data_IF_810742232881
#
_entry.id   IF_810742232881
#
_cell.length_a   1.000
_cell.length_b   1.000
_cell.length_c   1.000
_cell.angle_alpha   90.00
_cell.angle_beta   90.00
_cell.angle_gamma   90.00
#
_symmetry.space_group_name_H-M   'P 1'
#
loop_
_entity.id
_entity.type
_entity.pdbx_description
1 polymer ?
#
# COMPACT_ATOMS: atom_id res chain seq x y z
N UNK A 1 9.00 6.44 -12.91
CA UNK A 1 9.24 5.83 -11.62
C UNK A 1 9.57 4.94 -11.30
N UNK A 2 10.73 4.62 -10.36
CA UNK A 2 10.58 2.99 -9.57
C UNK A 2 9.52 3.10 -8.40
N UNK A 3 9.38 1.39 -8.68
CA UNK A 3 8.45 0.88 -7.86
C UNK A 3 9.14 -0.30 -6.82
N UNK A 4 9.46 -0.48 -6.06
CA UNK A 4 10.09 -1.50 -5.11
C UNK A 4 9.01 -1.76 -4.22
N UNK A 5 9.11 -3.16 -3.97
CA UNK A 5 8.22 -3.97 -3.53
C UNK A 5 8.87 -4.61 -2.08
N UNK A 6 7.90 -4.71 -0.92
CA UNK A 6 8.52 -5.88 0.20
C UNK A 6 8.08 -7.60 -0.36
N UNK A 7 9.01 -8.42 0.40
CA UNK A 7 8.20 -9.28 0.41
C UNK A 7 6.94 -10.01 0.77
N UNK A 8 6.24 -8.98 1.74
CA UNK A 8 5.09 -9.07 2.63
C UNK A 8 3.87 -8.61 1.66
N UNK A 9 4.65 -7.57 0.79
CA UNK A 9 3.61 -7.39 -0.27
C UNK A 9 3.31 -8.56 -1.58
N UNK A 10 4.32 -8.83 -2.06
CA UNK A 10 3.95 -9.36 -3.12
C UNK A 10 3.70 -10.93 -2.53
N UNK A 11 3.65 -11.46 -1.07
CA UNK A 11 2.47 -12.60 -0.76
C UNK A 11 1.37 -12.01 -0.70
N UNK A 12 0.75 -11.14 -0.13
CA UNK A 12 -0.60 -10.48 -0.36
C UNK A 12 -0.79 -10.19 -1.64
N UNK A 13 -0.01 -9.96 -2.50
CA UNK A 13 -0.48 -9.40 -4.13
C UNK A 13 -0.65 -11.02 -4.33
N UNK A 14 -0.05 -12.49 -4.28
CA UNK A 14 -0.28 -13.33 -4.69
C UNK A 14 -1.10 -14.39 -4.49
N UNK A 15 -2.16 -13.56 -3.27
CA UNK A 15 -3.77 -14.30 -2.76
C UNK A 15 -4.96 -13.32 -3.57
N UNK A 16 -4.47 -12.89 -4.68
CA UNK A 16 -5.48 -12.02 -4.90
C UNK A 16 -6.36 -12.78 -6.24
N UNK A 17 -7.29 -12.90 -6.24
CA UNK A 17 -7.75 -13.13 -7.81
C UNK A 17 -7.50 -12.21 -8.81
N UNK A 18 -8.27 -11.92 -10.07
CA UNK A 18 -7.87 -11.53 -11.05
C UNK A 18 -8.33 -9.95 -11.02
N UNK A 19 -9.74 -9.72 -10.52
CA UNK A 19 -10.47 -8.89 -10.53
C UNK A 19 -9.90 -7.91 -9.22
N UNK A 20 -9.62 -8.09 -8.59
CA UNK A 20 -8.90 -7.62 -7.31
C UNK A 20 -7.43 -6.97 -7.59
N UNK A 21 -6.53 -7.89 -8.26
CA UNK A 21 -4.99 -7.67 -8.71
C UNK A 21 -5.56 -6.00 -9.70
N UNK A 22 -6.51 -6.04 -10.41
CA UNK A 22 -7.09 -5.17 -11.13
C UNK A 22 -7.39 -3.82 -10.43
N UNK A 23 -8.07 -3.72 -9.46
CA UNK A 23 -8.42 -2.93 -8.35
C UNK A 23 -7.05 -2.03 -7.73
N UNK A 24 -5.77 -2.90 -7.00
CA UNK A 24 -4.66 -2.76 -6.97
C UNK A 24 -3.86 -1.98 -7.93
N UNK A 25 -3.92 -2.62 -9.14
CA UNK A 25 -3.17 -1.90 -10.33
C UNK A 25 -3.40 -0.22 -10.54
N UNK A 26 -4.71 0.25 -10.26
CA UNK A 26 -5.12 1.10 -10.69
C UNK A 26 -4.93 1.97 -9.27
N UNK A 27 -5.14 1.69 -8.03
CA UNK A 27 -4.39 2.10 -6.77
C UNK A 27 -2.69 2.57 -6.86
N UNK A 28 -2.33 1.47 -7.67
CA UNK A 28 -0.46 2.16 -7.48
C UNK A 28 -0.72 3.17 -8.51
N UNK A 29 -1.05 3.31 -9.58
CA UNK A 29 -0.98 3.97 -10.44
C UNK A 29 -1.66 5.13 -10.29
N UNK A 30 -2.26 5.62 -8.92
CA UNK A 30 -2.50 6.31 -8.64
C UNK A 30 -1.94 7.08 -7.90
N UNK A 31 -1.15 6.12 -6.75
CA UNK A 31 -0.45 7.16 -6.50
C UNK A 31 0.80 7.36 -7.18
N UNK A 32 1.28 6.63 -7.75
CA UNK A 32 2.30 7.08 -8.62
C UNK A 32 2.11 7.90 -9.60
N UNK A 33 0.73 8.77 -9.99
CA UNK A 33 0.71 9.94 -10.45
C UNK A 33 0.51 11.26 -9.04
N UNK A 34 0.27 10.48 -8.20
CA UNK A 34 0.02 11.66 -7.41
C UNK A 34 0.55 10.89 -5.97
N UNK A 35 1.85 11.01 -5.19
CA UNK A 35 2.38 10.30 -4.35
C UNK A 35 1.93 10.93 -3.07
N UNK A 36 1.10 11.79 -3.22
CA UNK A 36 0.70 12.17 -2.16
C UNK A 36 -0.28 12.15 -1.76
N UNK A 37 -1.28 11.30 -2.53
CA UNK A 37 -2.72 10.78 -2.44
C UNK A 37 -3.01 9.85 -1.05
N UNK A 38 -1.88 9.35 -0.87
CA UNK A 38 -2.14 8.45 0.87
C UNK A 38 -1.73 9.61 2.22
N UNK A 39 -2.58 8.98 3.01
CA UNK A 39 -2.58 9.72 4.47
C UNK A 39 -1.20 9.73 5.13
N UNK A 40 -0.27 10.09 5.68
CA UNK A 40 0.65 10.54 5.98
C UNK A 40 0.34 10.01 7.54
N UNK A 41 1.34 9.08 7.93
CA UNK A 41 1.06 8.67 9.52
C UNK A 41 2.64 9.02 10.12
N UNK A 42 2.06 9.03 11.44
CA UNK A 42 2.42 9.35 12.37
C UNK A 42 3.07 8.48 13.71
N UNK A 43 4.11 8.65 14.44
CA UNK A 43 4.87 8.01 15.46
C UNK A 43 4.71 6.60 15.24
N UNK A 44 4.77 5.57 15.51
CA UNK A 44 5.38 4.50 14.95
C UNK A 44 5.64 3.95 13.34
N UNK A 45 4.87 4.69 13.11
CA UNK A 45 4.76 4.48 11.08
C UNK A 45 5.02 5.68 10.73
N UNK A 46 5.85 6.85 11.13
CA UNK A 46 6.31 8.22 10.72
C UNK A 46 6.75 7.89 9.08
N UNK A 47 6.71 8.20 8.14
CA UNK A 47 6.70 8.34 6.97
C UNK A 47 6.45 7.74 6.05
N UNK A 48 5.19 6.83 6.65
CA UNK A 48 4.42 5.84 5.81
C UNK A 48 3.45 6.52 5.88
N UNK A 49 2.62 6.14 4.01
CA UNK A 49 1.57 6.70 3.83
C UNK A 49 0.61 5.63 3.32
N UNK A 50 -0.62 5.44 3.26
CA UNK A 50 -1.63 4.73 3.14
C UNK A 50 -2.81 5.10 2.57
N UNK A 51 -3.13 4.32 1.88
CA UNK A 51 -3.88 5.45 0.46
C UNK A 51 -5.20 3.77 0.54
N UNK A 52 -6.35 4.75 0.77
CA UNK A 52 -7.39 3.88 0.58
C UNK A 52 -8.08 3.78 0.02
N UNK A 53 -8.73 2.58 -0.50
CA UNK A 53 -9.75 2.05 -2.04
C UNK A 53 -10.53 0.77 -1.65
N UNK A 54 -10.94 0.09 -2.72
CA UNK A 54 -12.07 -0.73 -2.54
C UNK A 54 -11.52 -1.75 -3.63
N UNK A 55 -11.76 -3.04 -3.05
CA UNK A 55 -11.49 -4.20 -4.06
C UNK A 55 -13.03 -4.85 -3.80
N UNK A 56 -14.00 -4.55 -4.88
CA UNK A 56 -15.46 -4.67 -4.43
C UNK A 56 -16.04 -4.14 -3.20
N UNK A 57 -16.38 -4.64 -2.56
CA UNK A 57 -16.94 -4.20 -1.13
C UNK A 57 -15.94 -3.88 -0.28
N UNK A 58 -14.75 -4.96 -0.17
CA UNK A 58 -14.35 -4.74 1.15
C UNK A 58 -12.99 -3.17 0.64
N UNK A 59 -13.32 -3.08 1.93
CA UNK A 59 -12.61 -1.54 2.11
C UNK A 59 -10.81 -1.81 2.46
N UNK A 60 -10.15 -1.80 2.05
CA UNK A 60 -8.58 -1.83 1.83
C UNK A 60 -7.55 -0.76 1.83
N UNK A 61 -6.35 -0.72 1.98
CA UNK A 61 -5.52 -0.07 2.14
C UNK A 61 -4.40 -0.80 1.89
N UNK A 62 -3.47 0.19 1.33
CA UNK A 62 -2.01 0.21 0.37
C UNK A 62 -1.02 1.22 0.88
N UNK A 63 -0.44 0.43 1.89
CA UNK A 63 0.88 1.03 2.59
C UNK A 63 2.38 1.24 2.05
N UNK A 64 2.45 2.68 1.36
CA UNK A 64 3.74 3.05 0.74
C UNK A 64 4.87 4.19 1.41
N UNK A 65 6.01 4.03 0.90
CA UNK A 65 6.77 4.88 1.32
C UNK A 65 7.50 5.77 -0.12
N UNK A 66 7.16 7.18 -0.20
CA UNK A 66 8.12 8.14 -1.00
C UNK A 66 9.63 8.24 -0.29
N UNK A 67 10.50 7.22 -1.21
CA UNK A 67 11.70 7.18 -1.41
C UNK A 67 13.00 8.61 -1.19
N UNK A 68 11.88 8.75 -2.51
CA UNK A 68 12.83 10.16 -3.20
C UNK A 68 11.40 10.76 -4.44
N UNK A 69 11.71 11.50 -4.97
CA UNK A 69 11.32 12.47 -6.17
C UNK A 69 10.82 11.12 -7.15
N UNK A 70 11.38 10.27 -7.42
CA UNK A 70 11.20 9.07 -8.98
C UNK A 70 10.80 7.88 -8.21
N UNK A 71 10.86 7.64 -6.58
CA UNK A 71 10.78 6.16 -5.86
C UNK A 71 10.10 5.36 -4.73
N UNK A 72 9.16 4.90 -4.95
CA UNK A 72 8.30 4.19 -4.17
C UNK A 72 8.64 3.06 -3.75
N UNK A 73 8.25 2.56 -2.51
CA UNK A 73 8.42 1.60 -1.79
C UNK A 73 6.85 1.13 -1.22
N UNK A 74 6.36 -0.54 -2.09
CA UNK A 74 5.05 -0.62 -2.04
C UNK A 74 5.13 -1.70 -0.67
N UNK A 75 4.52 -1.46 0.64
CA UNK A 75 4.87 -2.13 2.06
C UNK A 75 4.20 -3.41 1.96
N UNK A 76 2.70 -2.86 1.87
CA UNK A 76 1.88 -3.98 2.17
C UNK A 76 0.47 -3.15 1.91
N UNK A 77 -0.31 -4.30 1.21
CA UNK A 77 -1.80 -4.10 0.90
C UNK A 77 -2.84 -5.20 1.75
N UNK A 78 -4.21 -4.77 1.74
CA UNK A 78 -4.85 -5.90 2.83
C UNK A 78 -6.33 -4.50 3.19
N UNK A 79 -7.43 -5.86 3.96
CA UNK A 79 -8.16 -4.99 4.42
C UNK A 79 -8.12 -4.38 5.67
N UNK A 80 -8.68 -3.36 5.39
CA UNK A 80 -8.54 -2.02 6.75
C UNK A 80 -8.55 -2.99 8.51
N UNK A 81 -9.16 -3.84 8.52
CA UNK A 81 -9.57 -4.27 9.67
C UNK A 81 -7.71 -4.99 10.21
N UNK A 82 -7.59 -4.46 11.12
CA UNK A 82 -6.29 -4.88 11.59
C UNK A 82 -4.66 -4.52 10.71
N UNK A 83 -5.09 -3.86 9.83
CA UNK A 83 -4.52 -3.65 9.09
C UNK A 83 -3.12 -2.55 9.55
N UNK A 84 -2.91 -2.00 10.38
CA UNK A 84 -2.10 -1.15 10.98
C UNK A 84 -1.22 -2.11 12.03
N UNK A 85 -1.97 -2.87 12.85
CA UNK A 85 -1.31 -3.93 13.52
C UNK A 85 -0.30 -4.51 12.67
N UNK A 86 -0.74 -5.20 11.76
CA UNK A 86 -0.05 -6.43 10.84
C UNK A 86 0.81 -5.39 10.37
N UNK A 87 0.83 -4.38 10.02
CA UNK A 87 1.74 -3.60 9.33
C UNK A 87 3.35 -3.00 10.54
N UNK A 88 2.49 -2.91 11.58
CA UNK A 88 3.86 -2.45 12.76
C UNK A 88 4.62 -3.80 12.71
N UNK A 89 4.24 -4.69 12.72
CA UNK A 89 4.68 -5.73 12.62
C UNK A 89 5.85 -6.21 11.51
N UNK A 90 5.86 -5.55 10.40
CA UNK A 90 6.66 -6.20 9.45
C UNK A 90 7.39 -5.05 9.13
N UNK A 91 7.28 -3.91 9.50
CA UNK A 91 7.73 -2.54 9.34
C UNK A 91 8.21 -1.84 10.97
N UNK A 92 9.70 -2.36 11.24
CA UNK A 92 10.04 -1.81 12.36
C UNK A 92 10.50 -0.38 12.72
#
# INVERSE_FOLDING_TARGET
>A
MRILVTPTFERAVKKLHKQQKASLDESVRTIVGQPEAGETKVGDLAGVKAYKFRMGNLLCLLAYRVLDGNTLKLLMVGPQENFYRDLKRTEP
#
